data_IF_891396663469
#
_entry.id   IF_891396663469
#
_cell.length_a   1.000
_cell.length_b   1.000
_cell.length_c   1.000
_cell.angle_alpha   90.00
_cell.angle_beta   90.00
_cell.angle_gamma   90.00
#
_symmetry.space_group_name_H-M   'P 1'
#
loop_
_entity.id
_entity.type
_entity.pdbx_description
1 polymer ?
#
# COMPACT_ATOMS: atom_id res chain seq x y z
N UNK A 1 -9.17 -35.77 -49.10
CA UNK A 1 -8.93 -35.20 -50.81
C UNK A 1 -8.15 -33.72 -49.54
N UNK A 2 -6.77 -33.97 -49.97
CA UNK A 2 -6.15 -32.71 -49.00
C UNK A 2 -6.06 -31.55 -50.20
N UNK A 3 -7.18 -30.31 -50.24
CA UNK A 3 -6.81 -29.46 -50.88
C UNK A 3 -5.24 -29.05 -51.12
N UNK A 4 -4.61 -28.89 -52.36
CA UNK A 4 -3.48 -28.30 -52.62
C UNK A 4 -3.73 -26.40 -52.97
N UNK A 5 -2.84 -25.63 -52.30
CA UNK A 5 -2.95 -24.55 -52.49
C UNK A 5 -1.79 -23.71 -53.36
N UNK A 6 -2.27 -23.20 -54.53
CA UNK A 6 -0.68 -22.37 -55.05
C UNK A 6 -0.96 -20.74 -55.11
N UNK A 7 -0.14 -20.50 -54.84
CA UNK A 7 0.58 -18.91 -53.86
C UNK A 7 1.18 -18.69 -52.94
N UNK A 8 1.16 -17.23 -52.55
CA UNK A 8 1.65 -17.14 -51.44
C UNK A 8 0.47 -16.92 -49.81
N UNK A 9 0.78 -17.91 -49.26
CA UNK A 9 -0.19 -17.64 -48.14
C UNK A 9 0.25 -16.93 -46.73
N UNK A 10 -0.60 -16.03 -46.31
CA UNK A 10 0.18 -15.24 -45.33
C UNK A 10 -0.70 -15.96 -43.79
N UNK A 11 0.11 -16.59 -43.11
CA UNK A 11 -0.81 -16.30 -41.84
C UNK A 11 -0.64 -15.78 -40.59
N UNK A 12 -1.24 -14.88 -40.09
CA UNK A 12 -0.85 -14.29 -38.61
C UNK A 12 -0.82 -15.39 -37.80
N UNK A 13 0.38 -15.45 -37.58
CA UNK A 13 1.22 -16.18 -36.51
C UNK A 13 1.64 -15.62 -35.05
N UNK A 14 0.70 -15.07 -34.26
CA UNK A 14 0.47 -14.53 -33.04
C UNK A 14 1.39 -15.52 -32.20
N UNK A 15 2.75 -15.63 -32.29
CA UNK A 15 4.04 -16.37 -31.54
C UNK A 15 5.09 -14.85 -31.21
N UNK A 16 5.27 -15.35 -29.50
CA UNK A 16 6.34 -14.22 -28.60
C UNK A 16 5.91 -14.46 -27.51
N UNK A 17 6.83 -13.66 -26.59
CA UNK A 17 6.27 -13.23 -24.90
C UNK A 17 6.21 -11.58 -25.56
N UNK A 18 4.92 -11.64 -24.83
CA UNK A 18 4.12 -10.15 -24.33
C UNK A 18 4.88 -9.69 -23.60
N UNK A 19 4.64 -8.29 -23.37
CA UNK A 19 5.45 -7.27 -22.49
C UNK A 19 4.24 -7.53 -20.81
N UNK A 20 4.85 -7.48 -20.32
CA UNK A 20 3.83 -7.51 -18.68
C UNK A 20 3.60 -6.17 -18.41
N UNK A 21 2.36 -5.52 -18.27
CA UNK A 21 2.76 -4.08 -17.34
C UNK A 21 2.51 -4.04 -16.11
N UNK A 22 2.65 -3.22 -15.28
CA UNK A 22 2.61 -2.76 -13.84
C UNK A 22 1.11 -2.15 -13.57
N UNK A 23 0.50 -3.22 -12.47
CA UNK A 23 -0.47 -2.40 -11.94
C UNK A 23 -0.49 -1.17 -10.95
N UNK A 24 -1.26 0.22 -11.51
CA UNK A 24 -1.40 0.92 -10.65
C UNK A 24 -1.35 0.72 -9.43
N UNK A 25 0.33 0.96 -8.54
CA UNK A 25 0.38 0.45 -7.56
C UNK A 25 -0.54 1.63 -5.84
N UNK A 26 -1.37 2.76 -6.16
CA UNK A 26 -1.58 3.64 -5.72
C UNK A 26 -2.79 3.92 -5.71
N UNK A 27 -3.44 2.99 -6.11
CA UNK A 27 -5.30 3.12 -5.97
C UNK A 27 -5.23 3.27 -4.15
N UNK A 28 -5.99 4.30 -3.61
CA UNK A 28 -6.06 4.26 -2.41
C UNK A 28 -7.76 3.97 -2.16
N UNK A 29 -8.28 3.13 -1.18
CA UNK A 29 -9.67 3.13 -0.73
C UNK A 29 -9.66 3.84 0.23
N UNK A 30 -10.89 4.64 0.55
CA UNK A 30 -10.79 5.32 1.74
C UNK A 30 -12.53 5.49 2.19
N UNK A 31 -12.60 4.72 3.35
CA UNK A 31 -14.15 4.86 4.27
C UNK A 31 -13.99 5.86 5.00
N UNK A 32 -14.74 6.95 5.22
CA UNK A 32 -15.01 7.50 6.08
C UNK A 32 -16.39 8.41 5.94
N UNK A 33 -16.79 9.42 7.35
CA UNK A 33 -18.10 9.84 7.78
C UNK A 33 -18.80 11.13 6.72
N UNK A 34 -19.71 11.34 6.31
CA UNK A 34 -20.32 12.38 5.67
C UNK A 34 -21.61 12.80 6.06
N UNK A 35 -22.96 13.57 6.26
CA UNK A 35 -23.70 14.10 6.38
C UNK A 35 -24.77 14.28 4.86
N UNK A 36 -25.51 13.40 4.21
CA UNK A 36 -26.49 13.48 3.05
C UNK A 36 -26.97 14.77 2.97
N UNK A 37 -26.74 15.34 2.29
CA UNK A 37 -27.57 16.64 1.91
C UNK A 37 -27.89 16.84 0.25
N UNK A 38 -29.35 17.30 -0.09
CA UNK A 38 -29.79 17.40 -1.03
C UNK A 38 -28.83 18.61 -1.62
N UNK A 39 -27.82 19.38 -1.62
CA UNK A 39 -26.23 19.69 -2.26
C UNK A 39 -25.81 18.73 -2.76
N UNK A 40 -25.52 17.43 -2.62
CA UNK A 40 -24.16 16.76 -2.46
C UNK A 40 -25.11 15.37 -3.74
N UNK A 41 -23.97 15.12 -4.62
CA UNK A 41 -24.57 14.01 -5.57
C UNK A 41 -23.94 12.85 -4.85
N UNK A 42 -23.33 12.10 -2.95
CA UNK A 42 -23.24 11.10 -2.87
C UNK A 42 -24.72 10.38 -2.20
N UNK A 43 -24.71 9.53 -2.15
CA UNK A 43 -25.41 8.85 -1.28
C UNK A 43 -24.64 7.81 -0.22
N UNK A 44 -25.03 7.55 0.91
CA UNK A 44 -24.51 6.83 2.00
C UNK A 44 -23.98 5.17 1.67
N UNK A 45 -23.33 4.64 1.46
CA UNK A 45 -22.74 3.47 1.01
C UNK A 45 -22.59 3.47 -0.39
N UNK A 46 -22.36 4.50 -1.01
CA UNK A 46 -22.48 4.22 -2.33
C UNK A 46 -20.97 4.36 -2.67
N UNK A 47 -20.33 3.60 -3.65
CA UNK A 47 -18.73 4.16 -3.83
C UNK A 47 -18.70 4.83 -4.88
N UNK A 48 -17.72 5.81 -5.13
CA UNK A 48 -17.45 6.81 -6.23
C UNK A 48 -15.67 6.78 -6.16
N UNK A 49 -15.81 6.70 -7.45
CA UNK A 49 -14.12 7.25 -7.95
C UNK A 49 -14.19 8.80 -7.86
N UNK A 50 -12.61 9.33 -7.02
CA UNK A 50 -12.36 10.47 -6.78
C UNK A 50 -11.13 10.08 -7.62
N UNK A 51 -10.92 11.46 -8.53
CA UNK A 51 -9.39 12.08 -8.90
C UNK A 51 -8.81 13.33 -8.93
N UNK A 52 -9.96 14.00 -8.48
CA UNK A 52 -9.47 15.57 -8.13
C UNK A 52 -10.47 15.90 -6.60
N UNK A 53 -9.76 17.01 -6.06
CA UNK A 53 -10.85 17.84 -5.03
C UNK A 53 -11.98 18.06 -5.54
N UNK A 54 -12.59 18.32 -6.37
CA UNK A 54 -13.46 19.21 -6.83
C UNK A 54 -14.52 17.95 -7.13
N UNK A 55 -14.01 16.75 -7.46
CA UNK A 55 -15.19 15.82 -6.98
C UNK A 55 -15.30 15.30 -5.83
N UNK A 56 -14.52 15.35 -5.23
CA UNK A 56 -14.88 15.24 -3.36
C UNK A 56 -16.05 16.29 -3.12
N UNK A 57 -15.24 17.33 -3.17
CA UNK A 57 -16.65 18.50 -2.69
C UNK A 57 -17.69 18.34 -3.12
N UNK A 58 -17.80 18.05 -4.66
CA UNK A 58 -19.17 17.84 -5.62
C UNK A 58 -20.16 16.95 -4.87
N UNK A 59 -19.30 16.23 -4.23
CA UNK A 59 -19.36 14.20 -3.73
C UNK A 59 -20.35 14.41 -2.28
N UNK A 60 -19.35 14.74 -1.37
CA UNK A 60 -20.07 14.82 -0.30
C UNK A 60 -20.05 16.22 1.10
N UNK A 61 -19.32 17.30 -0.32
CA UNK A 61 -19.32 18.74 0.75
C UNK A 61 -17.89 19.27 1.38
N UNK A 62 -17.22 20.47 1.51
CA UNK A 62 -16.50 20.72 1.67
C UNK A 62 -16.13 20.22 3.57
N UNK A 63 -17.03 19.97 3.64
CA UNK A 63 -17.15 20.06 5.72
C UNK A 63 -16.74 18.72 5.83
N UNK A 64 -17.31 17.83 5.17
CA UNK A 64 -17.46 16.34 5.64
C UNK A 64 -16.06 15.90 5.47
N UNK A 65 -15.62 14.75 6.47
CA UNK A 65 -14.78 14.41 7.13
C UNK A 65 -14.03 13.21 6.06
N UNK A 66 -14.58 12.82 4.75
CA UNK A 66 -14.08 12.17 3.77
C UNK A 66 -13.64 12.73 2.63
N UNK A 67 -14.23 14.23 2.60
CA UNK A 67 -13.77 15.09 1.26
C UNK A 67 -12.45 15.58 2.27
N UNK A 68 -12.10 15.96 3.80
CA UNK A 68 -10.91 16.03 4.24
C UNK A 68 -9.80 15.33 4.41
N UNK A 69 -10.38 13.58 4.14
CA UNK A 69 -9.42 13.17 4.25
C UNK A 69 -8.69 12.56 2.93
N UNK A 70 -9.60 13.04 1.70
CA UNK A 70 -9.45 13.02 0.23
C UNK A 70 -8.43 14.46 0.01
N UNK A 71 -8.59 15.28 0.61
CA UNK A 71 -7.28 16.64 0.44
C UNK A 71 -5.97 16.38 1.25
N UNK A 72 -6.17 15.77 2.48
CA UNK A 72 -5.16 15.36 3.09
C UNK A 72 -3.64 14.29 2.34
N UNK A 73 -4.81 13.19 1.32
CA UNK A 73 -4.14 12.87 0.23
C UNK A 73 -3.68 13.45 -0.52
N UNK A 74 -4.36 14.38 -1.49
CA UNK A 74 -3.98 15.02 -2.25
C UNK A 74 -2.98 16.02 -2.17
N UNK A 75 -2.60 16.35 -1.01
CA UNK A 75 -1.04 17.46 -0.52
C UNK A 75 -0.30 16.91 -0.74
N UNK A 76 -0.16 15.63 -1.04
CA UNK A 76 0.77 14.76 -1.47
C UNK A 76 1.18 14.43 -3.07
N UNK A 77 -0.06 13.51 -3.10
CA UNK A 77 0.20 12.62 -4.26
C UNK A 77 -1.78 13.13 -5.06
N UNK A 78 -1.51 13.20 -6.06
CA UNK A 78 -2.42 13.00 -7.42
C UNK A 78 -3.25 11.95 -7.63
N UNK A 79 -3.30 10.69 -6.21
CA UNK A 79 -3.72 9.56 -6.53
C UNK A 79 -4.71 8.91 -6.84
N UNK A 80 -5.64 8.18 -7.56
CA UNK A 80 -7.04 7.75 -7.67
C UNK A 80 -7.76 7.48 -6.62
N UNK A 81 -8.55 7.79 -5.63
CA UNK A 81 -9.13 7.14 -4.97
C UNK A 81 -10.67 6.24 -5.14
N UNK A 82 -11.02 5.80 -4.18
CA UNK A 82 -12.42 4.75 -4.08
C UNK A 82 -12.71 4.82 -2.95
N UNK A 83 -13.40 5.65 -2.74
CA UNK A 83 -14.10 6.29 -1.91
C UNK A 83 -15.58 5.47 -1.85
N UNK A 84 -15.84 5.37 -0.28
CA UNK A 84 -17.58 4.96 0.25
C UNK A 84 -17.84 6.21 1.79
N UNK A 85 -18.96 6.78 1.07
CA UNK A 85 -19.02 7.74 2.22
C UNK A 85 -20.21 6.70 3.19
N UNK A 86 -20.02 7.09 4.40
CA UNK A 86 -20.92 6.40 5.29
C UNK A 86 -21.76 7.35 6.45
N UNK A 87 -23.02 7.00 6.10
CA UNK A 87 -23.45 8.44 6.87
C UNK A 87 -22.86 8.64 8.53
N UNK A 88 -23.20 9.43 8.53
CA UNK A 88 -22.82 10.22 10.30
C UNK A 88 -24.18 9.68 11.43
N UNK A 89 -23.40 8.60 12.28
CA UNK A 89 -24.88 8.51 13.49
C UNK A 89 -24.40 9.18 14.41
N UNK A 90 -25.03 8.94 15.93
CA UNK A 90 -24.95 9.51 16.51
C UNK A 90 -23.86 8.77 17.79
N UNK A 91 -24.85 7.74 17.43
CA UNK A 91 -23.87 6.36 18.56
C UNK A 91 -22.57 5.96 17.65
N UNK A 92 -21.91 5.85 18.86
CA UNK A 92 -20.31 5.38 18.01
C UNK A 92 -20.10 4.11 18.22
N UNK A 93 -21.23 2.89 18.59
CA UNK A 93 -21.08 1.23 18.15
C UNK A 93 -21.75 1.22 16.99
N UNK A 94 -22.83 1.83 16.75
CA UNK A 94 -23.41 2.04 15.41
C UNK A 94 -22.66 2.47 14.70
N UNK A 95 -21.82 3.65 14.43
CA UNK A 95 -20.69 4.49 13.94
C UNK A 95 -20.10 3.30 13.29
N UNK A 96 -19.19 2.57 14.31
CA UNK A 96 -18.13 1.34 14.27
C UNK A 96 -19.29 -0.02 13.20
N UNK A 97 -20.37 0.09 13.79
CA UNK A 97 -20.61 -0.73 12.47
C UNK A 97 -21.51 -0.78 10.97
N UNK A 98 -21.54 0.76 10.98
CA UNK A 98 -21.78 1.38 9.72
C UNK A 98 -20.29 1.40 8.91
N UNK A 99 -19.28 1.73 9.27
CA UNK A 99 -18.12 2.06 8.78
C UNK A 99 -17.45 0.14 8.52
N UNK A 100 -17.74 -0.62 9.69
CA UNK A 100 -17.32 -2.33 9.11
C UNK A 100 -18.05 -2.84 7.69
N UNK A 101 -19.68 -2.61 7.62
CA UNK A 101 -20.55 -2.37 6.96
C UNK A 101 -20.62 -3.94 6.97
N UNK A 102 -21.42 -4.33 6.18
CA UNK A 102 -22.03 -5.75 5.51
C UNK A 102 -22.31 -5.89 3.81
N UNK A 103 -22.89 -7.23 3.66
CA UNK A 103 -23.74 -7.40 2.64
C UNK A 103 -25.22 -6.81 3.22
N UNK A 104 -26.11 -5.95 2.03
CA UNK A 104 -27.49 -6.19 2.75
C UNK A 104 -28.20 -7.18 1.65
N UNK A 105 -29.43 -7.43 2.12
CA UNK A 105 -30.68 -8.26 1.49
C UNK A 105 -30.64 -8.21 -0.36
N UNK A 106 -30.62 -6.57 -0.78
CA UNK A 106 -30.64 -6.61 -2.21
C UNK A 106 -28.82 -6.75 -2.37
N UNK A 107 -27.90 -7.67 -2.00
CA UNK A 107 -26.59 -7.88 -2.72
C UNK A 107 -25.55 -6.40 -1.96
N UNK A 108 -25.95 -5.82 -2.13
CA UNK A 108 -25.63 -4.34 -2.03
C UNK A 108 -24.55 -4.29 -0.45
N UNK A 109 -23.16 -4.19 -0.47
CA UNK A 109 -22.22 -3.93 -0.05
C UNK A 109 -21.97 -2.77 0.17
N UNK A 110 -21.65 -2.55 1.72
CA UNK A 110 -21.70 -1.20 2.36
C UNK A 110 -20.29 -0.91 3.63
N UNK A 111 -20.19 -0.03 3.77
CA UNK A 111 -18.59 0.49 4.53
C UNK A 111 -17.63 -0.24 3.99
N UNK A 112 -16.43 -0.53 4.39
CA UNK A 112 -15.21 -1.00 4.16
C UNK A 112 -15.93 -1.95 3.03
N UNK A 113 -16.81 -3.48 3.10
CA UNK A 113 -17.00 -4.01 2.14
C UNK A 113 -17.55 -3.76 0.44
N UNK A 114 -17.73 -2.85 0.56
CA UNK A 114 -18.25 -1.40 -0.87
C UNK A 114 -16.79 -1.41 -1.51
N UNK A 115 -15.72 -1.07 -0.47
CA UNK A 115 -14.46 -1.52 -1.95
C UNK A 115 -13.98 -2.60 -2.72
N UNK A 116 -14.81 -3.77 -1.89
CA UNK A 116 -14.27 -4.31 -2.96
C UNK A 116 -14.72 -4.79 -4.35
N UNK A 117 -15.77 -3.89 -4.55
CA UNK A 117 -16.47 -3.83 -5.87
C UNK A 117 -15.98 -2.72 -6.75
N UNK A 118 -14.80 -1.70 -5.99
CA UNK A 118 -14.07 -0.84 -6.33
C UNK A 118 -13.76 -1.26 -8.22
N UNK A 119 -13.11 -2.59 -8.57
CA UNK A 119 -12.54 -2.69 -9.59
C UNK A 119 -13.57 -3.02 -10.56
N UNK A 120 -14.68 -3.67 -9.58
CA UNK A 120 -15.71 -4.21 -11.07
C UNK A 120 -16.44 -2.94 -11.64
N UNK A 121 -16.58 -2.17 -10.74
CA UNK A 121 -17.54 -0.63 -11.23
C UNK A 121 -16.61 0.26 -11.94
N UNK A 122 -15.21 0.41 -11.45
CA UNK A 122 -14.32 1.59 -11.71
C UNK A 122 -12.98 0.85 -12.80
N UNK A 123 -12.76 -0.26 -12.71
CA UNK A 123 -11.45 -0.90 -12.92
C UNK A 123 -10.16 -0.40 -11.82
N UNK A 124 -10.80 0.01 -10.70
CA UNK A 124 -9.88 0.41 -9.31
C UNK A 124 -9.47 -0.21 -8.44
N UNK A 125 -8.77 -1.01 -8.49
CA UNK A 125 -9.01 -2.30 -7.32
C UNK A 125 -7.92 -1.40 -6.05
N UNK A 126 -8.24 -1.19 -4.95
CA UNK A 126 -7.90 0.29 -4.10
C UNK A 126 -6.65 -0.88 -3.36
N UNK A 127 -5.19 -0.83 -3.36
CA UNK A 127 -3.72 -1.30 -2.96
C UNK A 127 -3.98 -0.52 -1.46
N UNK A 128 -4.23 0.53 -0.84
CA UNK A 128 -4.12 1.09 0.20
C UNK A 128 -5.11 1.72 1.00
N UNK A 129 -5.72 1.00 2.18
CA UNK A 129 -6.78 0.71 2.51
C UNK A 129 -6.56 1.53 4.29
N UNK A 130 -7.85 2.87 3.71
CA UNK A 130 -7.50 3.66 4.53
C UNK A 130 -9.29 4.00 5.50
N UNK A 131 -8.99 4.03 6.60
CA UNK A 131 -10.35 4.71 7.47
C UNK A 131 -9.50 5.78 8.52
N UNK A 132 -9.72 6.68 8.16
CA UNK A 132 -9.33 8.10 8.92
C UNK A 132 -10.16 8.01 10.20
N UNK A 133 -9.22 7.85 11.38
CA UNK A 133 -10.05 7.99 12.60
C UNK A 133 -10.49 6.49 13.50
N UNK A 134 -11.34 6.32 12.44
CA UNK A 134 -12.44 5.36 12.71
C UNK A 134 -11.70 3.65 12.83
N UNK A 135 -10.27 3.81 12.35
CA UNK A 135 -9.34 2.73 12.53
C UNK A 135 -8.73 1.89 13.81
N UNK A 136 -8.72 3.22 14.40
CA UNK A 136 -8.00 3.24 15.96
C UNK A 136 -8.93 2.52 16.98
N UNK A 137 -10.50 2.17 16.10
CA UNK A 137 -11.56 0.92 16.96
C UNK A 137 -10.84 -0.22 16.79
N UNK A 138 -10.35 -1.32 17.67
CA UNK A 138 -10.26 -2.61 17.10
C UNK A 138 -10.79 -3.22 16.23
N UNK A 139 -12.38 -3.41 16.26
CA UNK A 139 -13.07 -3.58 15.25
C UNK A 139 -13.13 -3.15 13.80
N UNK A 140 -12.63 -2.20 13.67
CA UNK A 140 -12.78 -1.57 12.45
C UNK A 140 -11.63 -1.65 12.35
N UNK A 141 -10.08 -1.82 12.54
CA UNK A 141 -8.98 -2.29 12.36
C UNK A 141 -8.89 -4.08 12.10
N UNK A 142 -9.55 -4.59 12.94
CA UNK A 142 -9.64 -6.22 12.26
C UNK A 142 -10.31 -6.51 10.93
N UNK A 143 -11.26 -5.50 10.48
CA UNK A 143 -11.91 -5.76 9.39
C UNK A 143 -11.38 -4.99 8.11
N UNK A 144 -10.63 -3.95 8.53
CA UNK A 144 -9.51 -3.14 7.55
C UNK A 144 -8.61 -4.50 7.34
N UNK A 145 -8.28 -5.09 8.09
CA UNK A 145 -6.69 -6.47 7.89
C UNK A 145 -7.67 -7.14 7.07
N UNK A 146 -8.47 -7.83 7.57
CA UNK A 146 -9.63 -8.73 7.11
C UNK A 146 -9.64 -8.16 5.16
N UNK A 147 -9.87 -7.17 4.89
CA UNK A 147 -10.36 -6.76 3.54
C UNK A 147 -9.17 -6.76 2.92
N UNK A 148 -7.86 -5.98 3.78
CA UNK A 148 -6.51 -5.98 3.02
C UNK A 148 -6.07 -7.35 2.41
N UNK A 149 -6.26 -8.43 3.57
CA UNK A 149 -5.85 -9.52 2.73
C UNK A 149 -6.74 -10.33 1.48
N UNK A 150 -7.87 -9.55 1.39
CA UNK A 150 -8.65 -9.90 0.40
C UNK A 150 -8.39 -9.29 -0.85
N UNK A 151 -7.88 -7.96 -0.75
CA UNK A 151 -7.85 -7.06 -1.70
C UNK A 151 -6.64 -7.10 -2.63
N UNK A 152 -5.52 -8.05 -1.60
CA UNK A 152 -4.04 -7.64 -1.51
C UNK A 152 -3.62 -6.56 -1.36
N UNK A 153 -4.01 -6.05 -0.54
CA UNK A 153 -3.74 -4.30 -0.46
C UNK A 153 -2.80 -3.99 1.21
N UNK A 154 -1.97 -3.45 1.55
CA UNK A 154 -2.00 -3.09 2.93
C UNK A 154 -3.22 -1.59 3.52
N UNK A 155 -3.66 -2.46 4.55
CA UNK A 155 -4.25 -1.52 5.84
C UNK A 155 -3.46 -0.31 6.71
N UNK A 156 -3.84 0.57 6.68
CA UNK A 156 -2.99 1.94 6.83
C UNK A 156 -3.93 2.00 8.12
N UNK A 157 -3.62 2.01 9.42
CA UNK A 157 -3.98 2.01 10.87
C UNK A 157 -3.38 3.25 12.13
N UNK A 158 -4.86 3.82 11.88
CA UNK A 158 -4.26 5.21 12.99
C UNK A 158 -4.38 4.24 14.93
N UNK A 159 -3.74 4.80 15.53
CA UNK A 159 -3.33 4.90 16.46
C UNK A 159 -4.36 5.31 17.81
N UNK A 160 -4.61 4.99 18.70
CA UNK A 160 -5.02 5.96 19.93
C UNK A 160 -5.27 6.90 19.76
N UNK A 161 -3.67 7.98 19.58
CA UNK A 161 -3.26 8.82 19.19
C UNK A 161 -3.28 9.65 21.48
N UNK A 162 -3.01 8.73 22.30
CA UNK A 162 -3.44 8.87 23.71
C UNK A 162 -2.13 8.61 24.10
N UNK A 163 -1.44 7.51 24.88
CA UNK A 163 -0.15 7.21 25.38
C UNK A 163 0.35 6.52 24.60
N UNK A 164 1.66 6.32 24.66
CA UNK A 164 2.75 4.98 23.85
C UNK A 164 2.37 3.71 24.52
N UNK A 165 1.86 3.26 25.53
CA UNK A 165 1.75 2.35 26.56
C UNK A 165 0.13 2.07 25.40
N UNK A 166 -0.53 2.67 25.12
CA UNK A 166 -1.69 2.75 24.79
C UNK A 166 -1.65 2.26 23.03
N UNK A 167 -0.36 2.92 22.59
CA UNK A 167 -0.38 2.46 21.06
C UNK A 167 0.15 1.22 21.19
N UNK A 168 1.25 1.16 22.31
CA UNK A 168 1.79 -0.51 22.08
C UNK A 168 0.64 -1.66 22.63
N UNK A 169 0.01 -1.32 23.28
CA UNK A 169 -0.93 -2.17 23.59
C UNK A 169 -2.08 -2.60 22.72
N UNK A 170 -2.72 -1.40 21.89
CA UNK A 170 -3.24 -1.69 20.80
C UNK A 170 -2.65 -1.90 19.12
N UNK A 171 -1.61 -1.98 19.26
CA UNK A 171 -0.51 -2.87 18.47
C UNK A 171 -0.63 -4.47 18.39
N UNK A 172 -0.61 -4.94 19.66
CA UNK A 172 -0.83 -6.34 20.20
C UNK A 172 -1.71 -6.74 19.63
N UNK A 173 -2.82 -6.16 19.46
CA UNK A 173 -3.36 -7.04 19.07
C UNK A 173 -3.85 -7.46 17.30
N UNK A 174 -2.97 -7.10 16.76
CA UNK A 174 -2.39 -7.64 15.35
C UNK A 174 -1.40 -8.36 15.51
N UNK A 175 -1.46 -8.92 13.89
CA UNK A 175 -0.43 -9.98 13.99
C UNK A 175 -0.32 -10.60 12.68
N UNK A 176 -0.32 -9.19 11.90
CA UNK A 176 -0.69 -9.31 10.57
C UNK A 176 -0.07 -8.66 9.40
N UNK A 177 0.66 -9.09 8.13
CA UNK A 177 1.48 -8.66 7.38
C UNK A 177 0.89 -7.21 6.25
N UNK A 178 -0.44 -7.47 6.18
CA UNK A 178 -1.03 -6.27 5.92
C UNK A 178 -1.60 -4.90 6.87
N UNK A 179 -1.15 -4.94 7.91
CA UNK A 179 -1.27 -3.91 8.55
C UNK A 179 -0.57 -3.02 9.15
N UNK A 180 -0.26 -1.54 8.75
CA UNK A 180 0.95 -0.55 9.03
C UNK A 180 0.04 0.10 9.83
N UNK A 181 0.56 0.54 10.97
CA UNK A 181 -0.10 1.33 12.04
C UNK A 181 0.54 2.50 11.99
N UNK A 182 0.35 3.99 12.42
CA UNK A 182 0.75 4.85 12.45
C UNK A 182 0.03 5.57 13.86
N UNK A 183 0.99 6.20 14.71
CA UNK A 183 0.61 6.51 15.64
C UNK A 183 2.27 7.63 16.29
N UNK A 184 1.81 8.98 16.21
CA UNK A 184 0.67 9.71 16.80
C UNK A 184 -0.01 10.14 15.76
N UNK A 185 -1.14 11.14 15.87
CA UNK A 185 -1.83 11.88 14.50
C UNK A 185 -1.60 13.23 14.26
N UNK A 186 -1.41 13.93 13.52
CA UNK A 186 -1.08 15.01 12.97
C UNK A 186 -1.64 16.30 13.37
N UNK A 187 -1.01 17.91 13.28
CA UNK A 187 -1.68 18.72 13.12
C UNK A 187 -1.63 19.60 11.52
N UNK A 188 -2.84 20.31 11.17
CA UNK A 188 -3.06 21.09 10.10
C UNK A 188 -3.49 22.60 9.97
N UNK A 189 -3.38 23.54 9.65
CA UNK A 189 -4.33 24.67 9.54
C UNK A 189 -5.40 24.19 8.72
N UNK A 190 -6.36 24.32 9.17
CA UNK A 190 -7.62 23.88 8.52
C UNK A 190 -8.40 26.11 8.30
N UNK A 191 -8.14 25.88 6.96
CA UNK A 191 -8.37 27.28 6.08
C UNK A 191 -10.21 27.67 6.45
N UNK A 192 -11.25 26.61 7.15
CA UNK A 192 -13.24 26.69 6.99
C UNK A 192 -12.22 27.21 8.54
N UNK A 193 -11.89 26.36 9.48
CA UNK A 193 -11.82 26.77 11.06
C UNK A 193 -11.40 27.66 11.26
N UNK A 194 -10.05 28.47 9.89
CA UNK A 194 -9.24 29.59 10.75
C UNK A 194 -8.40 28.92 12.29
N UNK A 195 -7.72 28.06 12.21
CA UNK A 195 -6.94 27.27 13.25
C UNK A 195 -6.69 26.07 12.75
N UNK A 196 -5.37 26.01 13.79
CA UNK A 196 -4.49 24.21 13.99
C UNK A 196 -5.58 23.15 14.11
N UNK A 197 -5.67 22.37 13.59
CA UNK A 197 -6.92 20.93 14.42
C UNK A 197 -6.11 19.83 14.10
N UNK A 198 -6.29 18.72 15.29
CA UNK A 198 -5.66 17.27 15.45
C UNK A 198 -6.12 17.04 13.80
N UNK A 199 -5.77 15.91 13.17
CA UNK A 199 -6.36 14.87 12.42
C UNK A 199 -5.38 13.65 12.32
N UNK A 200 -6.31 12.71 12.05
CA UNK A 200 -5.78 10.87 12.10
C UNK A 200 -4.45 11.33 10.76
N UNK A 201 -4.06 10.33 11.76
CA UNK A 201 -2.29 10.96 10.19
C UNK A 201 -2.49 9.21 9.14
N UNK A 202 -3.41 8.70 8.81
CA UNK A 202 -3.71 7.76 7.66
C UNK A 202 -4.29 7.99 6.95
N UNK A 203 -4.44 9.34 6.20
CA UNK A 203 -4.87 9.61 4.54
C UNK A 203 -3.39 10.24 4.30
N UNK A 204 -2.87 11.41 5.22
CA UNK A 204 -1.43 12.42 4.96
C UNK A 204 -0.66 10.77 4.83
N UNK A 205 -0.73 9.45 5.04
CA UNK A 205 0.32 8.18 5.04
C UNK A 205 -0.09 7.99 4.01
N UNK A 206 -1.40 7.37 3.64
CA UNK A 206 -1.61 7.08 2.53
C UNK A 206 -0.94 7.84 1.08
N UNK A 207 -1.09 9.23 1.09
CA UNK A 207 -0.45 10.28 0.03
C UNK A 207 0.60 9.79 0.27
N UNK A 208 1.32 9.82 0.96
CA UNK A 208 2.66 9.44 0.78
C UNK A 208 3.10 8.24 0.43
N UNK A 209 2.58 6.80 0.99
CA UNK A 209 2.80 5.59 0.18
C UNK A 209 2.53 5.93 -1.61
N UNK A 210 1.38 6.90 -1.70
CA UNK A 210 1.00 7.02 -3.39
C UNK A 210 2.04 7.75 -4.11
N UNK A 211 3.04 9.11 -3.21
CA UNK A 211 3.75 9.58 -3.90
C UNK A 211 5.12 8.55 -3.34
N UNK A 212 5.39 8.17 -2.95
CA UNK A 212 6.76 6.76 -2.84
C UNK A 212 6.75 6.47 -4.04
N UNK A 213 5.58 5.55 -4.34
CA UNK A 213 5.54 4.60 -5.35
C UNK A 213 5.79 5.37 -6.53
N UNK A 214 5.31 6.47 -7.05
CA UNK A 214 5.26 7.36 -7.79
C UNK A 214 6.83 7.98 -8.18
N UNK A 215 7.57 8.30 -7.41
CA UNK A 215 8.35 9.00 -7.43
C UNK A 215 9.82 7.92 -6.89
N UNK A 216 9.81 7.09 -6.58
CA UNK A 216 11.02 5.95 -6.25
C UNK A 216 10.82 4.48 -6.73
N UNK A 217 9.44 4.24 -7.10
CA UNK A 217 8.41 2.88 -7.33
C UNK A 217 8.28 1.82 -5.77
N UNK A 218 7.15 1.40 -6.27
CA UNK A 218 6.59 0.46 -5.39
C UNK A 218 7.24 -0.12 -4.24
N UNK A 219 8.41 -0.44 -4.62
CA UNK A 219 9.89 -1.42 -3.49
C UNK A 219 10.19 -0.47 -2.90
N UNK A 220 10.14 0.64 -2.54
CA UNK A 220 11.26 1.93 -1.84
C UNK A 220 10.27 2.13 -0.92
N UNK A 221 10.93 2.32 0.78
CA UNK A 221 10.24 2.56 2.08
C UNK A 221 9.24 3.98 1.63
N UNK A 222 8.50 3.96 2.14
CA UNK A 222 8.03 5.30 2.32
C UNK A 222 8.28 6.05 3.98
N UNK A 223 9.12 5.36 4.69
CA UNK A 223 9.87 5.56 5.85
C UNK A 223 11.17 6.80 5.16
N UNK A 224 11.05 7.99 6.17
CA UNK A 224 12.42 9.12 5.76
C UNK A 224 11.56 9.92 5.07
N UNK A 225 10.38 9.98 4.37
CA UNK A 225 10.31 10.36 3.41
C UNK A 225 9.22 12.19 4.27
N UNK A 226 9.02 12.88 3.87
CA UNK A 226 8.86 14.25 4.23
C UNK A 226 7.34 14.43 3.92
N UNK A 227 6.45 15.06 4.74
CA UNK A 227 5.20 15.52 4.87
C UNK A 227 4.67 16.94 4.03
N UNK A 228 3.60 16.63 3.62
CA UNK A 228 3.17 18.51 3.03
C UNK A 228 2.14 18.83 3.31
N UNK A 229 1.79 19.66 3.67
CA UNK A 229 0.71 20.61 4.47
C UNK A 229 0.33 20.07 5.71
N UNK A 230 1.64 19.53 6.68
CA UNK A 230 1.29 19.23 8.19
C UNK A 230 1.87 20.51 8.72
N UNK A 231 1.31 21.21 10.92
CA UNK A 231 2.02 21.92 11.01
C UNK A 231 2.26 21.57 12.22
N UNK A 232 2.19 19.96 12.78
CA UNK A 232 2.46 19.52 13.75
C UNK A 232 1.96 18.28 13.79
N UNK A 233 2.70 16.98 15.11
CA UNK A 233 2.09 15.99 15.79
C UNK A 233 0.96 16.04 16.65
N UNK A 234 0.15 15.52 16.81
CA UNK A 234 -0.78 15.77 18.23
C UNK A 234 -0.15 15.29 19.24
N UNK A 235 1.09 14.86 19.90
CA UNK A 235 1.84 14.50 20.23
C UNK A 235 3.10 14.54 19.97
N UNK A 236 4.04 15.38 20.53
CA UNK A 236 5.64 15.10 20.33
C UNK A 236 5.87 14.14 20.77
N UNK A 237 6.60 13.94 19.24
CA UNK A 237 7.60 11.98 19.68
C UNK A 237 9.14 12.69 19.37
N UNK A 238 9.72 12.14 20.77
CA UNK A 238 11.59 12.35 20.85
C UNK A 238 12.16 11.18 20.18
N UNK A 239 12.50 12.03 19.09
CA UNK A 239 13.56 11.44 18.37
C UNK A 239 15.06 12.15 18.60
N UNK A 240 16.14 11.35 19.07
CA UNK A 240 17.43 12.01 19.42
C UNK A 240 18.23 10.69 18.78
N UNK A 241 19.17 11.55 18.04
CA UNK A 241 19.91 10.47 16.89
C UNK A 241 21.17 10.06 18.10
N UNK A 242 21.10 8.62 17.66
CA UNK A 242 21.69 7.74 18.44
C UNK A 242 21.29 7.28 19.46
N UNK A 243 20.62 7.49 20.49
CA UNK A 243 19.93 7.08 21.53
C UNK A 243 18.62 5.87 21.44
N UNK A 244 18.93 4.83 21.76
CA UNK A 244 18.21 3.85 21.85
C UNK A 244 16.61 4.23 22.49
N UNK A 245 16.41 5.06 23.47
CA UNK A 245 15.64 5.06 24.68
C UNK A 245 14.83 6.19 24.45
N UNK A 246 14.88 6.34 22.99
CA UNK A 246 14.03 7.85 22.37
C UNK A 246 12.48 6.94 22.19
N UNK A 247 11.71 8.01 22.57
CA UNK A 247 10.22 7.54 22.09
C UNK A 247 10.18 6.75 20.60
N UNK A 248 10.52 7.74 19.87
CA UNK A 248 10.54 6.93 18.71
C UNK A 248 11.15 5.77 18.01
N UNK A 249 11.51 5.26 19.10
CA UNK A 249 12.63 3.97 18.63
C UNK A 249 11.87 2.78 20.28
N UNK A 250 11.31 3.07 20.84
CA UNK A 250 10.66 2.61 21.79
C UNK A 250 8.93 1.85 20.68
N UNK A 251 8.66 3.07 19.79
CA UNK A 251 7.31 2.68 19.00
C UNK A 251 7.53 2.04 17.99
N UNK A 252 8.79 2.39 17.33
CA UNK A 252 9.18 1.62 16.31
C UNK A 252 9.56 0.34 16.84
N UNK A 253 9.82 -0.44 17.76
CA UNK A 253 10.42 -1.55 18.06
C UNK A 253 9.04 -2.43 18.64
N UNK A 254 7.65 -1.85 18.31
CA UNK A 254 6.56 -2.10 18.80
C UNK A 254 5.94 -2.14 17.33
N UNK A 255 6.70 -1.98 16.21
CA UNK A 255 6.17 -2.19 15.01
C UNK A 255 5.16 -1.04 14.15
N UNK A 256 5.54 -0.31 15.28
CA UNK A 256 3.85 1.06 15.15
C UNK A 256 5.07 2.56 14.66
N UNK A 257 4.78 2.92 13.36
CA UNK A 257 5.55 4.05 12.07
C UNK A 257 4.62 5.32 13.23
N UNK A 258 5.98 6.36 13.57
CA UNK A 258 6.11 7.23 14.00
C UNK A 258 6.36 8.42 12.85
N UNK A 259 5.56 9.72 13.07
CA UNK A 259 5.83 11.24 12.52
C UNK A 259 7.46 11.93 13.60
N UNK A 260 8.34 11.81 13.01
CA UNK A 260 9.64 12.95 13.78
C UNK A 260 9.78 14.20 12.76
N UNK A 261 10.48 14.84 13.91
CA UNK A 261 10.70 16.06 13.42
C UNK A 261 12.43 16.23 12.79
N UNK A 262 12.57 15.94 11.89
CA UNK A 262 13.86 16.75 11.28
C UNK A 262 14.04 17.01 9.85
N UNK A 263 14.33 18.59 9.96
CA UNK A 263 14.50 19.50 9.05
C UNK A 263 12.89 19.66 8.03
N UNK A 264 12.53 18.95 9.02
CA UNK A 264 10.83 19.22 8.74
C UNK A 264 9.80 17.82 9.34
N UNK A 265 8.64 17.78 9.04
CA UNK A 265 8.20 16.48 9.42
C UNK A 265 8.57 15.04 8.11
N UNK A 266 8.68 14.35 8.75
CA UNK A 266 8.52 12.51 8.43
C UNK A 266 8.15 11.69 8.90
N UNK A 267 7.86 10.77 7.60
CA UNK A 267 7.55 9.37 8.35
C UNK A 267 8.59 8.63 8.68
N UNK A 268 8.57 7.77 9.82
CA UNK A 268 9.73 7.54 10.83
C UNK A 268 8.93 5.53 10.99
N UNK A 269 9.23 4.88 10.13
CA UNK A 269 8.77 3.04 10.95
C UNK A 269 8.74 2.58 9.31
N UNK A 270 8.92 1.45 8.99
CA UNK A 270 8.95 0.54 7.86
C UNK A 270 8.44 -0.66 8.28
N UNK A 271 8.52 -0.95 9.36
CA UNK A 271 7.85 -2.45 10.00
C UNK A 271 6.41 -2.58 9.43
N UNK A 272 5.97 -3.53 9.31
CA UNK A 272 4.29 -3.80 9.49
C UNK A 272 3.89 -4.61 10.47
N UNK A 273 2.91 -4.56 11.43
CA UNK A 273 2.43 -5.53 12.38
C UNK A 273 2.57 -7.29 12.35
N UNK A 274 3.46 -7.91 11.45
CA UNK A 274 3.52 -9.24 11.72
C UNK A 274 4.03 -9.44 12.56
N UNK A 275 3.62 -11.07 12.79
CA UNK A 275 4.02 -11.47 14.16
C UNK A 275 5.47 -12.62 13.47
N UNK A 276 5.63 -12.89 12.13
CA UNK A 276 6.32 -13.54 11.06
C UNK A 276 7.74 -12.66 10.76
N UNK A 277 9.08 -12.55 11.42
CA UNK A 277 10.05 -11.88 10.49
C UNK A 277 10.29 -11.74 9.55
N UNK A 278 9.91 -12.66 9.03
CA UNK A 278 9.66 -12.92 6.94
C UNK A 278 9.09 -11.68 6.35
N UNK A 279 7.94 -11.06 6.78
CA UNK A 279 7.11 -10.21 6.25
C UNK A 279 7.69 -8.89 7.33
N UNK A 280 8.43 -8.37 8.05
CA UNK A 280 8.79 -7.61 9.13
C UNK A 280 8.51 -6.34 8.12
N UNK A 281 9.31 -6.07 6.79
CA UNK A 281 9.39 -4.58 6.52
C UNK A 281 7.75 -4.49 5.58
N UNK A 282 7.28 -3.32 5.26
CA UNK A 282 6.61 -3.16 4.52
C UNK A 282 7.03 -3.25 2.95
N UNK A 283 7.98 -3.05 2.74
CA UNK A 283 9.12 -3.01 1.34
C UNK A 283 8.56 -4.36 0.67
N UNK A 284 8.95 -5.58 1.84
CA UNK A 284 8.60 -6.92 1.25
C UNK A 284 7.18 -6.89 0.94
N UNK A 285 6.45 -6.83 1.52
CA UNK A 285 4.67 -7.27 1.44
C UNK A 285 4.58 -6.17 0.01
N UNK A 286 4.75 -5.25 0.27
CA UNK A 286 4.39 -4.56 -1.23
C UNK A 286 4.91 -4.84 -2.75
N UNK A 287 6.23 -5.26 -2.26
CA UNK A 287 6.83 -5.72 -3.40
C UNK A 287 6.57 -7.13 -3.98
N UNK A 288 5.64 -8.17 -3.10
CA UNK A 288 5.71 -8.82 -3.48
C UNK A 288 4.20 -9.00 -4.42
N UNK A 289 3.13 -8.06 -3.09
CA UNK A 289 1.49 -8.01 -3.75
C UNK A 289 1.62 -7.46 -5.18
N UNK A 290 2.19 -6.47 -5.39
CA UNK A 290 2.51 -5.65 -6.74
C UNK A 290 3.14 -6.76 -8.00
N UNK A 291 4.11 -7.35 -7.65
CA UNK A 291 4.57 -8.33 -8.65
C UNK A 291 3.44 -9.37 -9.14
N UNK A 292 2.96 -9.97 -7.73
CA UNK A 292 2.02 -11.18 -8.17
C UNK A 292 0.74 -10.48 -8.71
N UNK A 293 0.58 -9.10 -8.71
CA UNK A 293 -0.62 -8.55 -9.46
C UNK A 293 -0.11 -8.21 -10.73
N UNK A 294 0.85 -7.71 -11.15
CA UNK A 294 1.68 -7.39 -12.18
C UNK A 294 1.21 -8.96 -13.45
N UNK A 295 1.86 -10.12 -12.52
CA UNK A 295 1.97 -11.69 -13.10
C UNK A 295 0.35 -11.77 -13.64
N UNK A 296 -0.74 -12.04 -12.77
CA UNK A 296 -1.97 -12.05 -13.27
C UNK A 296 -2.66 -11.33 -13.89
N UNK A 297 -2.39 -9.70 -14.11
CA UNK A 297 -2.64 -8.74 -15.06
C UNK A 297 -1.91 -9.41 -16.07
N UNK A 298 -0.63 -9.55 -16.33
CA UNK A 298 0.15 -9.61 -17.91
C UNK A 298 -0.28 -11.37 -18.83
N UNK A 299 -0.82 -12.02 -17.59
CA UNK A 299 -1.25 -13.23 -17.96
C UNK A 299 -2.75 -13.51 -18.21
N UNK A 300 -3.46 -13.04 -18.35
CA UNK A 300 -4.66 -12.70 -18.36
C UNK A 300 -5.50 -13.25 -19.94
N UNK A 301 -4.52 -13.59 -20.93
CA UNK A 301 -4.33 -13.87 -22.20
C UNK A 301 -3.36 -15.61 -22.04
N UNK A 302 -3.42 -15.88 -21.71
CA UNK A 302 -2.72 -17.33 -21.36
C UNK A 302 -4.13 -18.02 -20.74
N UNK A 303 -4.89 -17.50 -19.95
CA UNK A 303 -6.21 -18.21 -19.55
C UNK A 303 -6.78 -18.41 -20.89
N UNK A 304 -7.45 -19.70 -21.31
CA UNK A 304 -8.31 -20.52 -22.06
C UNK A 304 -7.36 -20.93 -23.24
N UNK A 305 -5.61 -20.50 -23.24
CA UNK A 305 -5.52 -21.10 -24.47
C UNK A 305 -5.18 -22.58 -24.39
N UNK A 306 -4.70 -23.11 -25.66
CA UNK A 306 -4.65 -24.68 -25.29
C UNK A 306 -3.34 -25.25 -25.02
N UNK A 307 -3.08 -25.87 -24.03
CA UNK A 307 -2.10 -26.18 -23.27
C UNK A 307 -0.41 -27.10 -24.45
N UNK A 308 -0.12 -26.28 -25.04
CA UNK A 308 1.03 -26.87 -25.60
C UNK A 308 2.09 -26.56 -25.26
N UNK A 309 3.26 -27.57 -25.84
CA UNK A 309 4.82 -27.44 -25.14
C UNK A 309 5.44 -25.83 -25.54
N UNK A 310 4.77 -24.95 -26.68
CA UNK A 310 5.05 -23.46 -26.66
C UNK A 310 4.45 -22.85 -25.80
N UNK A 311 2.86 -23.46 -25.13
CA UNK A 311 2.26 -22.26 -24.32
C UNK A 311 3.30 -22.28 -22.81
N UNK A 312 3.47 -23.12 -22.01
CA UNK A 312 4.69 -23.09 -21.09
C UNK A 312 5.49 -22.55 -21.44
N UNK A 313 6.73 -22.76 -22.55
CA UNK A 313 7.82 -21.55 -22.62
C UNK A 313 6.97 -20.64 -22.99
N UNK A 314 6.30 -19.74 -23.84
CA UNK A 314 5.91 -18.59 -24.01
C UNK A 314 5.51 -17.93 -22.75
N UNK A 315 4.84 -18.50 -21.79
CA UNK A 315 4.48 -17.83 -20.59
C UNK A 315 5.91 -18.27 -19.67
N UNK A 316 6.57 -19.00 -19.68
CA UNK A 316 7.91 -18.67 -19.00
C UNK A 316 9.11 -17.65 -19.82
N UNK A 317 9.22 -17.47 -20.82
CA UNK A 317 9.80 -16.57 -21.27
C UNK A 317 8.91 -15.18 -20.90
N UNK A 318 7.82 -15.17 -20.85
CA UNK A 318 7.38 -13.63 -20.97
C UNK A 318 7.42 -13.37 -19.25
N UNK A 319 7.05 -14.07 -18.41
CA UNK A 319 7.33 -14.14 -17.33
C UNK A 319 8.78 -13.37 -16.79
N UNK A 320 9.77 -14.29 -17.63
CA UNK A 320 11.43 -14.33 -17.51
C UNK A 320 11.76 -12.37 -17.81
N UNK A 321 10.82 -12.17 -18.98
CA UNK A 321 11.36 -10.84 -19.30
C UNK A 321 10.83 -9.76 -18.39
N UNK A 322 9.36 -9.57 -17.88
CA UNK A 322 8.92 -9.12 -16.96
C UNK A 322 9.89 -9.00 -15.64
N UNK A 323 10.22 -10.12 -14.92
CA UNK A 323 11.14 -10.14 -13.96
C UNK A 323 12.70 -9.37 -14.56
N UNK A 324 13.19 -9.63 -15.32
CA UNK A 324 14.15 -9.16 -15.90
C UNK A 324 14.00 -7.65 -15.93
N UNK A 325 12.94 -6.82 -16.38
CA UNK A 325 12.36 -5.24 -16.10
C UNK A 325 12.76 -5.04 -14.89
N UNK A 326 11.86 -5.67 -13.98
CA UNK A 326 11.97 -5.36 -12.54
C UNK A 326 13.60 -5.09 -12.00
N UNK A 327 14.53 -6.22 -12.16
CA UNK A 327 15.40 -6.26 -11.80
C UNK A 327 16.28 -5.17 -12.32
N UNK A 328 16.19 -4.60 -13.84
CA UNK A 328 16.65 -3.61 -14.19
C UNK A 328 16.17 -2.08 -14.00
N UNK A 329 14.81 -1.92 -13.30
CA UNK A 329 14.30 -0.68 -12.40
C UNK A 329 14.99 -0.80 -10.84
N UNK A 330 15.82 -2.12 -10.40
CA UNK A 330 16.18 -2.42 -9.47
C UNK A 330 15.10 -2.25 -8.32
N UNK A 331 14.07 -2.95 -8.91
CA UNK A 331 12.53 -3.64 -7.71
C UNK A 331 13.11 -4.51 -7.06
N UNK A 332 13.99 -5.68 -7.59
CA UNK A 332 14.58 -6.93 -6.95
C UNK A 332 15.90 -6.85 -8.06
N UNK A 333 16.85 -8.16 -6.83
CA UNK A 333 17.72 -7.66 -6.71
C UNK A 333 18.58 -9.11 -7.87
N UNK A 334 17.61 -10.22 -7.82
CA UNK A 334 17.91 -11.59 -8.76
C UNK A 334 16.49 -12.14 -9.13
N UNK A 335 16.17 -13.04 -9.26
CA UNK A 335 15.08 -13.75 -9.54
C UNK A 335 15.41 -15.47 -10.51
N UNK A 336 14.65 -16.27 -10.37
CA UNK A 336 14.25 -17.07 -10.81
C UNK A 336 13.12 -17.92 -11.58
N UNK A 337 12.59 -18.26 -12.64
CA UNK A 337 11.30 -18.17 -12.88
C UNK A 337 11.75 -19.81 -14.21
N UNK A 338 10.87 -20.87 -13.20
CA UNK A 338 10.64 -21.88 -14.37
C UNK A 338 9.40 -22.88 -14.16
N UNK A 339 8.73 -23.83 -14.86
CA UNK A 339 8.17 -24.43 -15.02
C UNK A 339 8.05 -25.38 -14.09
N UNK A 340 6.80 -26.11 -13.33
CA UNK A 340 7.36 -26.90 -12.46
C UNK A 340 7.46 -28.27 -12.65
N UNK A 341 8.52 -29.15 -12.88
CA UNK A 341 8.15 -30.48 -13.78
C UNK A 341 7.79 -31.82 -12.57
N UNK A 342 7.35 -31.64 -11.50
CA UNK A 342 6.91 -32.16 -10.33
C UNK A 342 5.51 -32.56 -10.31
N UNK A 343 4.83 -31.25 -10.20
CA UNK A 343 3.33 -31.14 -10.35
C UNK A 343 2.60 -30.62 -11.39
N UNK A 344 3.63 -30.55 -12.84
CA UNK A 344 2.83 -31.00 -14.01
C UNK A 344 2.74 -32.10 -14.66
N UNK A 345 1.92 -32.77 -13.86
CA UNK A 345 1.80 -34.26 -14.23
C UNK A 345 0.06 -33.90 -15.39
N UNK A 346 0.36 -35.36 -16.15
CA UNK A 346 -0.45 -35.47 -16.90
C UNK A 346 -1.97 -35.13 -17.15
N UNK A 347 -2.51 -35.43 -15.52
CA UNK A 347 -3.57 -35.63 -14.36
C UNK A 347 -3.71 -34.12 -14.56
N UNK A 348 -2.87 -33.42 -14.17
CA UNK A 348 -3.33 -31.75 -13.78
C UNK A 348 -3.08 -31.61 -15.24
N UNK A 349 -2.64 -31.44 -16.20
CA UNK A 349 -2.94 -31.02 -17.53
C UNK A 349 -4.33 -31.44 -18.35
N UNK A 350 -4.52 -32.70 -18.11
CA UNK A 350 -6.48 -32.78 -18.29
C UNK A 350 -7.12 -32.08 -17.62
N UNK A 351 -6.85 -31.56 -16.41
CA UNK A 351 -7.80 -30.63 -15.53
C UNK A 351 -7.53 -29.11 -15.89
N UNK A 352 -6.90 -28.58 -16.77
CA UNK A 352 -6.40 -27.64 -17.17
C UNK A 352 -5.49 -26.89 -16.75
N UNK A 353 -4.56 -27.20 -15.80
CA UNK A 353 -3.61 -26.91 -14.75
C UNK A 353 -3.09 -27.12 -14.77
N UNK A 354 -1.91 -25.75 -15.14
CA UNK A 354 -0.14 -25.63 -15.17
C UNK A 354 0.50 -24.85 -13.67
N UNK A 355 1.63 -25.22 -13.52
CA UNK A 355 2.40 -24.62 -12.44
C UNK A 355 3.51 -24.64 -12.82
N UNK A 356 3.72 -23.17 -12.49
CA UNK A 356 5.15 -22.18 -12.32
C UNK A 356 5.78 -21.69 -11.08
N UNK A 357 6.82 -21.89 -11.03
CA UNK A 357 7.82 -21.33 -9.97
C UNK A 357 8.23 -20.12 -10.16
N UNK A 358 8.25 -19.09 -9.31
CA UNK A 358 8.85 -17.72 -9.42
C UNK A 358 9.43 -17.19 -7.92
N UNK A 359 10.88 -17.46 -8.03
CA UNK A 359 11.71 -17.12 -7.13
C UNK A 359 12.14 -15.71 -6.80
N UNK A 360 12.13 -15.18 -6.11
CA UNK A 360 12.91 -13.71 -6.03
C UNK A 360 13.66 -13.04 -4.58
N UNK A 361 14.50 -11.85 -4.78
CA UNK A 361 15.15 -11.75 -3.85
C UNK A 361 14.29 -9.95 -3.72
N UNK A 362 13.64 -9.60 -2.88
CA UNK A 362 13.57 -8.25 -2.42
C UNK A 362 14.93 -7.51 -2.31
N UNK A 363 14.40 -6.09 -2.88
CA UNK A 363 15.20 -5.13 -1.72
C UNK A 363 15.32 -4.69 -0.77
N UNK A 364 15.75 -5.05 0.37
CA UNK A 364 15.44 -4.96 1.96
C UNK A 364 16.31 -3.27 2.26
N UNK A 365 15.39 -2.56 3.24
CA UNK A 365 15.49 -1.07 2.91
C UNK A 365 16.85 -0.99 4.12
N UNK A 366 17.19 0.09 3.99
CA UNK A 366 18.84 0.65 4.93
C UNK A 366 17.90 1.12 6.20
N UNK A 367 17.61 0.15 7.22
CA UNK A 367 16.76 0.50 7.90
C UNK A 367 17.81 1.54 9.71
N UNK A 368 18.92 0.51 9.45
CA UNK A 368 20.21 1.59 10.74
C UNK A 368 21.35 0.97 9.75
N UNK A 369 21.81 2.46 9.34
CA UNK A 369 23.39 2.45 9.07
C UNK A 369 24.12 2.50 10.18
N UNK A 370 25.19 1.61 10.54
CA UNK A 370 25.95 1.87 12.00
C UNK A 370 27.43 2.33 11.51
N UNK A 371 27.89 3.44 11.88
CA UNK A 371 29.03 4.36 11.76
C UNK A 371 29.63 3.77 12.79
N UNK A 372 31.21 2.75 13.01
CA UNK A 372 32.02 2.71 13.87
C UNK A 372 33.21 4.18 13.81
N UNK A 373 33.06 5.05 14.56
CA UNK A 373 34.12 6.19 14.57
C UNK A 373 35.08 5.42 15.84
N UNK A 374 36.02 5.99 15.68
CA UNK A 374 37.77 5.55 16.03
C UNK A 374 38.37 6.76 16.43
N UNK A 375 38.68 7.10 17.60
CA UNK A 375 39.99 8.00 17.71
C UNK A 375 40.88 7.69 18.30
N UNK A 376 42.05 7.72 16.75
CA UNK A 376 43.74 6.70 16.79
C UNK A 376 44.53 7.41 17.17
N UNK A 377 45.53 7.37 17.73
CA UNK A 377 46.91 8.13 17.83
C UNK A 377 47.81 7.65 16.78
N UNK A 378 47.43 7.13 15.44
CA UNK A 378 48.07 6.74 14.49
C UNK A 378 48.71 7.59 13.83
N UNK A 379 48.22 8.47 13.40
CA UNK A 379 48.47 9.85 12.71
C UNK A 379 49.90 10.63 13.61
N UNK A 380 49.80 10.62 14.08
CA UNK A 380 49.82 11.53 15.94
C UNK A 380 51.24 12.39 15.77
N UNK A 381 51.90 12.25 14.55
CA UNK A 381 53.35 12.10 14.07
C UNK A 381 53.15 12.89 12.95
N UNK A 382 52.29 12.53 12.29
CA UNK A 382 52.26 12.65 10.68
C UNK A 382 52.05 14.36 10.72
N UNK A 383 51.65 14.92 11.27
CA UNK A 383 51.63 16.70 11.86
C UNK A 383 53.06 17.41 11.77
N UNK A 384 54.14 16.55 11.70
CA UNK A 384 55.23 17.02 12.08
C UNK A 384 56.26 16.97 10.85
N UNK A 385 55.62 16.35 9.24
CA UNK A 385 55.84 15.88 8.00
C UNK A 385 55.95 16.89 7.43
N UNK A 386 55.43 17.95 7.60
CA UNK A 386 55.39 19.02 6.80
C UNK A 386 55.98 20.30 6.89
N UNK A 387 56.70 19.87 8.13
CA UNK A 387 58.20 20.79 8.10
C UNK A 387 59.55 20.34 7.74
N UNK A 388 59.97 19.66 6.86
CA UNK A 388 60.29 19.56 6.01
C UNK A 388 60.99 20.23 4.87
#
# INVERSE_FOLDING_TARGET
MSGFFHGVTVTNVDTGARTISLPTSSIIGLVDTFTEAPAFTAKANDLLLITNEREAIAAWGPDAAITKACQAIYQRAKAVIVACGVAKVADAAEQTSAIIGGVLADGKRTGLQALLDGKSRFNAQPRLLVTPKHSSTQAVGTALVALADKLRGLAIIDGPNSTDEAAMAYAKHFGAKRAYMVDPGIQYWDNGASATVDAPASAWVAGLFAWTDNEYGFWASPSNKEFVGITGTTRSIEFLDGDETCRANLLNNANITTIIRDEGFRLWGNRTLSSDPKWAFVTRVRTLDIVMDAILYGHKWAVDRSITATYVKDVTEGLQAFMRDLKNQGAIINFEVYADTELNTASQLEQGKVYWNIRFTDVPPAENPNFRVEVTNQWLTEVLEHTA
#
